data_IF_816786074879
#
_entry.id   IF_816786074879
#
_cell.length_a   1.000
_cell.length_b   1.000
_cell.length_c   1.000
_cell.angle_alpha   90.00
_cell.angle_beta   90.00
_cell.angle_gamma   90.00
#
_symmetry.space_group_name_H-M   'P 1'
#
loop_
_entity.id
_entity.type
_entity.pdbx_description
1 polymer ?
#
# COMPACT_ATOMS: atom_id res chain seq x y z
N UNK A 1 22.32 -10.25 -10.09
CA UNK A 1 23.06 -9.56 -8.86
C UNK A 1 22.75 -9.80 -7.52
N UNK A 2 23.81 -10.25 -6.51
CA UNK A 2 23.22 -10.54 -5.16
C UNK A 2 22.87 -9.84 -4.44
N UNK A 3 22.23 -9.84 -3.27
CA UNK A 3 21.41 -8.92 -2.11
C UNK A 3 22.71 -7.88 -1.90
N UNK A 4 24.01 -7.96 -1.61
CA UNK A 4 25.16 -7.44 -1.16
C UNK A 4 25.48 -6.10 -2.28
N UNK A 5 25.22 -6.57 -3.49
CA UNK A 5 25.45 -5.95 -4.43
C UNK A 5 24.53 -4.89 -4.91
N UNK A 6 23.29 -5.42 -4.82
CA UNK A 6 22.09 -4.68 -4.60
C UNK A 6 22.14 -3.24 -3.54
N UNK A 7 22.13 -4.23 -2.26
CA UNK A 7 22.37 -2.87 -1.09
C UNK A 7 23.35 -1.73 -1.60
N UNK A 8 24.89 -2.05 -1.65
CA UNK A 8 25.93 -1.21 -2.50
C UNK A 8 25.56 -0.31 -3.26
N UNK A 9 24.12 -0.81 -4.32
CA UNK A 9 23.67 0.35 -5.36
C UNK A 9 22.82 1.86 -4.35
N UNK A 10 22.08 1.37 -3.60
CA UNK A 10 20.75 1.84 -2.72
C UNK A 10 21.80 2.76 -1.75
N UNK A 11 22.85 2.49 -1.35
CA UNK A 11 23.68 3.24 0.11
C UNK A 11 24.28 4.75 -0.15
N UNK A 12 24.78 4.24 -1.83
CA UNK A 12 25.31 5.81 -2.73
C UNK A 12 23.97 6.81 -3.23
N UNK A 13 23.09 6.64 -2.90
CA UNK A 13 22.08 7.22 -2.62
C UNK A 13 21.35 8.07 -1.45
N UNK A 14 21.64 6.51 -0.24
CA UNK A 14 21.07 6.82 0.94
C UNK A 14 22.04 8.28 1.96
N UNK A 15 21.51 9.05 2.32
CA UNK A 15 22.06 10.40 3.14
C UNK A 15 22.34 10.48 4.64
N UNK A 16 22.52 11.50 5.06
CA UNK A 16 22.42 11.43 7.01
C UNK A 16 20.87 11.83 6.73
N UNK A 17 20.74 11.37 7.86
CA UNK A 17 18.96 11.82 8.51
C UNK A 17 19.26 12.25 9.96
N UNK A 18 18.48 14.20 9.49
CA UNK A 18 18.75 15.23 10.37
C UNK A 18 17.70 14.77 11.56
N UNK A 19 18.10 14.83 12.79
CA UNK A 19 16.45 14.94 13.50
C UNK A 19 15.30 16.02 13.58
N UNK A 20 15.72 16.71 13.36
CA UNK A 20 15.10 18.16 13.12
C UNK A 20 14.95 18.01 11.60
N UNK A 21 13.86 19.18 11.51
CA UNK A 21 12.92 19.67 10.09
C UNK A 21 11.88 19.12 10.42
N UNK A 22 10.75 18.86 9.04
CA UNK A 22 10.06 18.59 8.22
C UNK A 22 9.92 17.71 7.54
N UNK A 23 9.13 16.62 7.06
CA UNK A 23 9.43 15.85 6.22
C UNK A 23 10.57 15.26 5.42
N UNK A 24 11.10 15.87 4.65
CA UNK A 24 11.85 15.41 3.34
C UNK A 24 13.10 16.64 3.71
N UNK A 25 12.92 17.29 4.47
CA UNK A 25 13.93 18.34 5.26
C UNK A 25 14.77 17.48 6.27
N UNK A 26 14.29 16.73 6.55
CA UNK A 26 15.37 15.31 7.72
C UNK A 26 16.00 14.71 6.40
N UNK A 27 16.36 14.76 5.14
CA UNK A 27 16.80 14.09 4.57
C UNK A 27 17.54 14.53 3.23
N UNK A 28 18.44 14.09 2.66
CA UNK A 28 19.22 14.41 1.48
C UNK A 28 18.43 14.52 0.11
N UNK A 29 18.53 15.13 -0.20
CA UNK A 29 17.58 15.01 -1.21
C UNK A 29 17.93 14.52 -2.78
N UNK A 30 19.08 13.39 -2.29
CA UNK A 30 19.15 12.06 -3.35
C UNK A 30 18.49 10.77 -2.48
N UNK A 31 18.42 11.04 -1.32
CA UNK A 31 17.71 10.00 -0.49
C UNK A 31 16.28 10.45 -0.97
N UNK A 32 15.80 11.57 -0.70
CA UNK A 32 13.81 11.72 -1.15
C UNK A 32 14.10 11.64 -2.60
N UNK A 33 14.51 11.34 -3.64
CA UNK A 33 14.94 11.35 -5.15
C UNK A 33 14.53 9.52 -5.33
N UNK A 34 15.53 8.66 -4.30
CA UNK A 34 15.39 7.48 -4.05
C UNK A 34 13.56 7.12 -3.52
N UNK A 35 13.29 7.13 -3.00
CA UNK A 35 12.00 6.79 -2.22
C UNK A 35 11.18 7.68 -3.30
N UNK A 36 11.24 8.82 -4.13
CA UNK A 36 9.74 9.21 -4.82
C UNK A 36 9.67 8.13 -5.90
N UNK A 37 10.91 8.00 -6.45
CA UNK A 37 11.67 6.88 -7.93
C UNK A 37 10.79 5.07 -7.49
N UNK A 38 10.91 4.89 -5.86
CA UNK A 38 10.79 3.58 -5.26
C UNK A 38 9.14 3.37 -5.10
N UNK A 39 8.64 4.69 -4.44
CA UNK A 39 6.87 4.68 -4.12
C UNK A 39 6.28 4.57 -5.78
N UNK A 40 6.93 5.52 -6.33
CA UNK A 40 6.46 5.43 -7.50
C UNK A 40 6.66 4.23 -8.45
N UNK A 41 7.57 3.65 -8.61
CA UNK A 41 8.22 2.67 -9.49
C UNK A 41 7.69 1.32 -9.19
N UNK A 42 8.67 0.71 -7.99
CA UNK A 42 8.58 -0.59 -7.38
C UNK A 42 8.37 -0.48 -6.00
N UNK A 43 7.70 -1.13 -5.45
CA UNK A 43 7.48 -0.77 -3.71
C UNK A 43 8.33 -2.27 -3.34
N UNK A 44 8.49 -3.01 -3.76
CA UNK A 44 9.32 -4.34 -3.14
C UNK A 44 10.89 -3.66 -2.85
N UNK A 45 10.88 -3.20 -4.18
CA UNK A 45 12.38 -2.03 -3.72
C UNK A 45 12.08 -1.34 -2.32
N UNK A 46 11.30 -0.68 -2.55
CA UNK A 46 10.94 0.41 -1.50
C UNK A 46 11.13 -0.63 0.18
N UNK A 47 9.81 -1.60 0.03
CA UNK A 47 10.47 -2.71 1.71
C UNK A 47 11.59 -2.91 1.55
N UNK A 48 12.48 -3.61 -0.10
CA UNK A 48 13.40 -3.96 0.49
C UNK A 48 14.77 -2.57 1.27
N UNK A 49 14.99 -1.57 0.91
CA UNK A 49 15.29 -1.10 1.27
C UNK A 49 14.64 -0.48 2.77
N UNK A 50 13.87 -0.14 2.83
CA UNK A 50 12.92 0.38 4.66
C UNK A 50 13.48 -1.24 5.66
N UNK A 51 14.02 -2.58 4.95
CA UNK A 51 14.37 -3.72 5.99
C UNK A 51 16.01 -3.16 6.28
N UNK A 52 16.48 -2.31 5.41
CA UNK A 52 17.69 -2.62 5.82
C UNK A 52 18.49 -1.10 6.57
N UNK A 53 17.25 -0.88 6.28
CA UNK A 53 17.23 1.35 6.86
C UNK A 53 16.06 1.53 7.11
N UNK A 54 15.49 1.03 8.72
CA UNK A 54 14.67 1.00 9.42
C UNK A 54 13.97 2.60 9.90
N UNK A 55 15.30 3.15 10.07
CA UNK A 55 15.09 5.27 10.23
C UNK A 55 14.68 5.70 9.36
N UNK A 56 14.19 5.54 7.70
CA UNK A 56 13.44 5.91 7.26
C UNK A 56 12.11 5.39 7.11
N UNK A 57 11.62 4.66 7.53
CA UNK A 57 9.95 3.95 7.83
C UNK A 57 9.16 5.35 7.99
N UNK A 58 9.27 5.89 8.68
CA UNK A 58 8.30 6.97 9.48
C UNK A 58 8.53 8.13 8.37
N UNK A 59 9.57 8.55 7.80
CA UNK A 59 9.05 9.71 6.50
C UNK A 59 9.27 9.61 5.36
N UNK A 60 9.20 7.47 4.98
CA UNK A 60 8.18 7.43 4.21
C UNK A 60 6.44 7.41 4.30
N UNK A 61 6.20 6.86 5.37
CA UNK A 61 4.75 7.03 5.46
C UNK A 61 4.24 8.32 5.80
N UNK A 62 4.74 9.10 6.14
CA UNK A 62 4.62 10.49 5.67
C UNK A 62 4.66 11.25 4.70
N UNK A 63 5.19 10.27 3.73
CA UNK A 63 5.43 10.97 2.31
C UNK A 63 4.25 10.36 1.45
N UNK A 64 3.94 9.30 2.02
CA UNK A 64 2.45 8.20 1.55
C UNK A 64 1.14 9.12 2.10
N UNK A 65 1.18 9.73 3.11
CA UNK A 65 -0.01 10.83 3.70
C UNK A 65 0.30 11.74 2.55
N UNK A 66 1.08 12.67 2.22
CA UNK A 66 1.24 14.08 1.85
C UNK A 66 1.06 13.75 0.27
N UNK A 67 1.42 12.86 -0.35
CA UNK A 67 1.12 12.39 -2.13
C UNK A 67 0.06 11.61 -2.64
N UNK A 68 -0.54 12.91 -3.59
CA UNK A 68 -1.62 12.76 -4.02
C UNK A 68 -1.81 11.83 -5.44
N UNK A 69 -0.51 12.14 -6.01
CA UNK A 69 -0.36 12.07 -7.24
C UNK A 69 0.97 11.11 -7.34
N UNK A 70 0.16 9.63 -7.35
CA UNK A 70 1.31 8.61 -7.78
C UNK A 70 1.64 8.43 -9.35
N UNK A 71 2.95 7.56 -9.92
CA UNK A 71 2.88 6.68 -11.00
C UNK A 71 1.47 6.49 -11.19
N UNK A 72 1.22 6.15 -12.59
CA UNK A 72 0.26 4.99 -12.93
C UNK A 72 0.56 3.29 -12.40
N UNK A 73 1.81 3.31 -12.08
CA UNK A 73 2.12 1.71 -11.58
C UNK A 73 1.45 1.26 -10.41
N UNK A 74 0.88 0.33 -10.27
CA UNK A 74 0.59 -0.39 -9.22
C UNK A 74 1.17 -1.34 -8.61
N UNK A 75 0.90 -0.70 -7.39
CA UNK A 75 1.82 -1.93 -6.24
C UNK A 75 1.41 -2.92 -5.82
N UNK A 76 2.44 -3.72 -5.96
CA UNK A 76 2.42 -5.70 -5.26
C UNK A 76 1.72 -5.61 -3.69
N UNK A 77 0.57 -6.41 -3.94
CA UNK A 77 -0.03 -6.91 -2.97
C UNK A 77 0.78 -7.53 -1.46
N UNK A 78 2.06 -8.11 -1.75
CA UNK A 78 2.45 -8.33 -0.65
C UNK A 78 3.65 -7.48 -0.10
N UNK A 79 4.49 -6.57 -1.19
CA UNK A 79 4.89 -5.59 -0.80
C UNK A 79 3.96 -4.56 0.33
N UNK A 80 3.16 -4.53 -0.52
CA UNK A 80 1.98 -3.00 0.74
C UNK A 80 1.95 -3.54 1.93
N UNK A 81 1.27 -5.35 2.02
CA UNK A 81 1.26 -5.89 3.17
C UNK A 81 2.40 -5.88 4.49
N UNK A 82 3.73 -5.55 3.72
CA UNK A 82 4.89 -5.79 4.60
C UNK A 82 5.18 -4.41 4.88
N UNK A 83 4.58 -3.26 3.86
CA UNK A 83 5.15 -1.98 4.50
C UNK A 83 4.19 -1.43 5.26
N UNK A 84 2.97 -1.99 5.74
CA UNK A 84 1.75 -1.91 6.51
C UNK A 84 2.57 -2.56 7.94
N UNK A 85 2.99 -3.86 7.99
CA UNK A 85 3.47 -4.36 9.30
C UNK A 85 4.59 -3.47 9.66
N UNK A 86 5.30 -2.94 8.82
CA UNK A 86 6.79 -2.47 9.29
C UNK A 86 6.54 -0.97 9.58
N UNK A 87 5.24 -0.54 9.07
CA UNK A 87 4.74 1.06 9.91
C UNK A 87 3.78 0.66 10.88
N UNK A 88 3.77 -0.17 11.52
CA UNK A 88 3.12 -0.22 12.63
C UNK A 88 3.54 0.96 13.96
N UNK A 89 2.98 1.84 14.63
CA UNK A 89 2.83 3.02 14.81
C UNK A 89 3.04 4.15 14.23
N UNK A 90 3.36 4.11 12.57
CA UNK A 90 2.86 5.13 11.60
C UNK A 90 1.79 5.32 11.11
N UNK A 91 0.59 4.20 11.07
CA UNK A 91 -0.86 4.08 10.48
C UNK A 91 -1.10 5.38 10.73
N UNK A 92 -1.32 6.30 9.88
CA UNK A 92 -2.05 7.54 9.93
C UNK A 92 -3.02 7.10 8.95
N UNK A 93 -4.15 7.40 8.87
CA UNK A 93 -5.39 7.12 8.03
C UNK A 93 -4.98 6.99 6.25
N UNK A 94 -4.56 8.48 6.34
CA UNK A 94 -4.53 8.93 4.99
C UNK A 94 -2.98 8.22 4.28
N UNK A 95 -2.10 7.77 5.09
CA UNK A 95 -0.76 7.06 4.62
C UNK A 95 -1.54 5.91 4.02
N UNK A 96 -2.49 4.74 4.83
CA UNK A 96 -3.12 3.52 4.60
C UNK A 96 -4.05 3.48 3.42
N UNK A 97 -4.37 4.47 3.29
CA UNK A 97 -5.94 5.28 2.27
C UNK A 97 -4.67 5.15 1.06
N UNK A 98 -3.81 5.72 0.94
CA UNK A 98 -2.83 6.23 -0.23
C UNK A 98 -1.97 5.22 -0.63
N UNK A 99 -1.78 4.24 -0.07
CA UNK A 99 -1.08 2.79 0.01
C UNK A 99 -2.20 1.78 -0.76
N UNK A 100 -3.42 1.44 -0.14
CA UNK A 100 -4.64 0.87 -0.87
C UNK A 100 -4.33 1.65 -2.09
N UNK A 101 -4.67 2.84 -2.54
CA UNK A 101 -4.92 3.23 -4.04
C UNK A 101 -4.13 2.87 -4.73
N UNK A 102 -2.82 2.95 -4.40
CA UNK A 102 -1.67 1.83 -5.49
C UNK A 102 -2.06 0.73 -5.47
N UNK A 103 -2.52 -0.44 -5.41
CA UNK A 103 -3.31 -1.53 -5.12
C UNK A 103 -3.49 -1.76 -6.49
N UNK A 104 -3.78 -2.78 -6.77
CA UNK A 104 -4.35 -3.42 -7.98
C UNK A 104 -6.02 -3.10 -8.38
N UNK A 105 -6.26 -2.61 -9.65
CA UNK A 105 -8.07 -2.35 -9.50
C UNK A 105 -8.72 -3.70 -9.89
N UNK A 106 -9.79 -3.72 -9.55
CA UNK A 106 -10.45 -5.13 -9.64
C UNK A 106 -11.79 -4.84 -10.17
N UNK A 107 -12.15 -3.49 -10.30
CA UNK A 107 -13.16 -2.97 -10.97
C UNK A 107 -14.04 -3.95 -12.26
N UNK A 108 -12.84 -4.47 -13.33
CA UNK A 108 -12.50 -4.48 -14.57
C UNK A 108 -12.66 -5.98 -14.67
N UNK A 109 -12.74 -6.70 -13.70
CA UNK A 109 -12.82 -7.91 -13.25
C UNK A 109 -14.07 -8.54 -13.50
N UNK A 110 -13.71 -9.50 -14.95
CA UNK A 110 -15.07 -10.71 -14.85
C UNK A 110 -15.64 -11.61 -13.26
N UNK A 111 -16.48 -12.46 -13.58
CA UNK A 111 -16.55 -13.31 -12.48
C UNK A 111 -15.45 -14.40 -12.17
N UNK A 112 -14.58 -14.98 -13.66
CA UNK A 112 -13.58 -15.50 -13.67
C UNK A 112 -12.94 -15.37 -13.18
N UNK A 113 -12.50 -13.60 -13.28
CA UNK A 113 -10.90 -13.09 -12.72
C UNK A 113 -11.50 -13.23 -11.04
N UNK A 114 -12.62 -12.63 -10.96
CA UNK A 114 -13.00 -12.36 -9.53
C UNK A 114 -12.40 -13.64 -8.43
N UNK A 115 -13.07 -14.54 -8.95
CA UNK A 115 -13.16 -16.01 -8.42
C UNK A 115 -11.35 -16.41 -8.32
N UNK A 116 -10.66 -16.60 -9.24
CA UNK A 116 -9.24 -17.16 -9.67
C UNK A 116 -8.50 -15.65 -8.46
N UNK A 117 -8.89 -14.74 -8.30
CA UNK A 117 -8.05 -13.70 -7.64
C UNK A 117 -8.39 -13.96 -6.16
N UNK A 118 -9.53 -14.17 -5.73
CA UNK A 118 -10.52 -14.36 -4.24
C UNK A 118 -9.55 -15.72 -3.82
N UNK A 119 -9.44 -16.83 -4.79
CA UNK A 119 -8.70 -18.03 -4.35
C UNK A 119 -7.26 -17.84 -4.10
N UNK A 120 -6.61 -16.59 -4.67
CA UNK A 120 -4.91 -16.39 -4.66
C UNK A 120 -5.36 -15.95 -3.30
N UNK A 121 -6.05 -14.81 -2.59
CA UNK A 121 -6.40 -13.73 -1.27
C UNK A 121 -6.43 -14.90 -0.32
N UNK A 122 -7.54 -16.50 -0.52
CA UNK A 122 -7.31 -17.23 0.13
C UNK A 122 -6.15 -18.46 0.72
N UNK A 123 -5.13 -18.53 -0.51
CA UNK A 123 -4.12 -19.73 -0.17
C UNK A 123 -3.17 -18.90 0.41
N UNK A 124 -3.23 -17.48 0.24
CA UNK A 124 -2.17 -16.35 0.26
C UNK A 124 -2.47 -15.89 2.06
N UNK A 125 -2.93 -15.81 1.92
CA UNK A 125 -3.77 -14.75 3.18
C UNK A 125 -2.76 -14.48 4.41
N UNK A 126 -2.29 -15.25 4.70
CA UNK A 126 -1.44 -15.28 6.01
C UNK A 126 0.09 -14.32 5.70
N UNK A 127 0.05 -14.27 4.41
CA UNK A 127 1.35 -12.94 4.03
C UNK A 127 0.67 -11.88 3.66
N UNK A 128 -0.48 -11.32 3.63
CA UNK A 128 -1.73 -10.42 3.68
C UNK A 128 -1.96 -9.73 4.94
N UNK A 129 -1.68 -8.22 4.79
CA UNK A 129 -1.99 -7.50 5.93
C UNK A 129 -3.61 -7.86 5.92
N UNK A 130 -4.10 -8.03 7.15
CA UNK A 130 -5.62 -7.98 7.39
C UNK A 130 -6.29 -6.51 6.70
N UNK A 131 -5.96 -5.26 6.62
CA UNK A 131 -6.27 -4.45 5.73
C UNK A 131 -6.44 -4.30 4.38
N UNK A 132 -5.25 -4.82 4.02
CA UNK A 132 -5.49 -5.35 2.37
C UNK A 132 -6.71 -6.31 2.32
N UNK A 133 -6.84 -7.20 2.74
CA UNK A 133 -7.90 -8.50 2.79
C UNK A 133 -9.05 -7.87 3.05
N UNK A 134 -9.04 -6.76 3.95
CA UNK A 134 -10.77 -6.00 4.37
C UNK A 134 -10.38 -5.02 3.03
N UNK A 135 -9.75 -4.48 2.58
CA UNK A 135 -9.93 -3.62 0.91
C UNK A 135 -11.00 -4.53 -0.03
N UNK A 136 -9.53 -5.71 -0.63
CA UNK A 136 -10.31 -6.40 -1.54
C UNK A 136 -11.84 -6.89 -1.13
N UNK A 137 -12.23 -7.50 -0.03
CA UNK A 137 -13.42 -7.86 0.70
C UNK A 137 -14.49 -6.85 -0.33
N UNK A 138 -14.38 -5.87 0.24
CA UNK A 138 -15.08 -4.54 0.11
C UNK A 138 -14.93 -4.43 -1.30
N UNK A 139 -13.86 -4.41 -2.17
CA UNK A 139 -14.07 -4.28 -3.39
C UNK A 139 -14.62 -5.54 -4.24
N UNK A 140 -14.57 -6.49 -4.33
CA UNK A 140 -15.39 -7.85 -4.42
C UNK A 140 -16.85 -7.45 -4.29
N UNK A 141 -17.29 -7.11 -3.31
CA UNK A 141 -18.74 -7.05 -3.23
C UNK A 141 -19.14 -5.93 -3.65
N UNK A 142 -18.12 -5.05 -3.84
CA UNK A 142 -18.85 -3.58 -4.51
C UNK A 142 -19.30 -4.07 -6.01
N UNK A 143 -17.98 -5.06 -7.04
CA UNK A 143 -18.13 -5.58 -8.14
C UNK A 143 -19.46 -6.61 -7.88
N UNK A 144 -19.35 -7.36 -7.33
CA UNK A 144 -20.75 -7.97 -7.27
C UNK A 144 -22.12 -7.70 -7.50
N UNK A 145 -22.20 -6.66 -6.77
CA UNK A 145 -23.10 -5.91 -6.63
C UNK A 145 -23.81 -4.71 -7.82
N UNK A 146 -22.36 -4.47 -8.45
CA UNK A 146 -22.76 -3.56 -9.37
C UNK A 146 -23.05 -4.19 -10.89
N UNK A 147 -22.12 -5.45 -11.02
CA UNK A 147 -22.17 -6.21 -12.42
C UNK A 147 -23.80 -7.38 -12.25
N UNK A 148 -24.19 -7.20 -13.35
CA UNK A 148 -25.20 -8.54 -13.92
C UNK A 148 -24.68 -9.98 -13.83
N UNK A 149 -24.29 -10.55 -12.56
CA UNK A 149 -24.16 -11.77 -12.16
C UNK A 149 -24.88 -12.64 -12.05
N UNK A 150 -24.97 -13.76 -13.04
CA UNK A 150 -25.69 -14.88 -12.14
C UNK A 150 -25.79 -15.44 -10.71
N UNK A 151 -27.40 -15.41 -10.13
CA UNK A 151 -27.46 -15.19 -8.64
C UNK A 151 -26.46 -16.67 -7.69
N UNK A 152 -26.47 -17.81 -8.75
CA UNK A 152 -25.49 -19.05 -8.24
C UNK A 152 -23.99 -18.21 -8.30
N UNK A 153 -23.52 -17.89 -8.88
CA UNK A 153 -21.92 -17.28 -9.01
C UNK A 153 -21.43 -16.30 -8.05
N UNK A 154 -22.87 -15.53 -7.70
CA UNK A 154 -22.48 -14.65 -6.77
C UNK A 154 -22.61 -15.50 -5.04
N UNK A 155 -23.17 -16.00 -5.44
CA UNK A 155 -23.31 -17.37 -3.86
C UNK A 155 -21.86 -18.15 -4.09
N UNK A 156 -20.98 -18.38 -4.47
CA UNK A 156 -20.00 -18.85 -4.64
C UNK A 156 -18.64 -18.10 -3.99
N UNK A 157 -18.81 -16.63 -4.57
CA UNK A 157 -17.99 -15.90 -4.29
C UNK A 157 -18.17 -15.14 -2.56
N UNK A 158 -19.58 -15.30 -2.47
CA UNK A 158 -19.94 -14.82 -0.80
C UNK A 158 -19.57 -16.07 0.04
N UNK A 159 -19.43 -17.39 -0.66
CA UNK A 159 -19.21 -18.31 0.12
C UNK A 159 -17.51 -18.36 0.58
N UNK A 160 -17.27 -17.70 -0.05
CA UNK A 160 -15.50 -17.78 -0.22
C UNK A 160 -14.72 -16.08 0.28
N UNK A 161 -15.91 -15.76 0.03
CA UNK A 161 -15.52 -14.36 1.23
C UNK A 161 -15.38 -14.25 2.47
N UNK A 162 -16.52 -14.77 2.97
CA UNK A 162 -16.64 -15.23 4.46
C UNK A 162 -15.55 -15.71 4.99
N UNK A 163 -14.73 -15.99 3.98
CA UNK A 163 -13.76 -17.09 4.60
C UNK A 163 -12.22 -16.25 4.58
N UNK A 164 -12.27 -15.07 4.61
CA UNK A 164 -11.72 -13.92 4.48
C UNK A 164 -11.42 -13.70 6.39
N UNK A 165 -10.30 -13.11 7.03
CA UNK A 165 -10.26 -12.69 8.24
C UNK A 165 -11.17 -11.21 7.69
N UNK A 166 -12.00 -10.74 9.23
CA UNK A 166 -12.81 -9.32 8.92
C UNK A 166 -11.94 -8.61 10.03
N UNK A 167 -10.82 -7.60 9.76
CA UNK A 167 -10.83 -6.12 10.50
C UNK A 167 -11.32 -4.90 9.87
N UNK A 168 -12.16 -4.64 11.04
CA UNK A 168 -13.07 -3.33 11.28
C UNK A 168 -12.20 -1.94 11.67
N UNK A 169 -10.82 -2.55 11.93
CA UNK A 169 -10.08 -1.35 12.08
C UNK A 169 -9.94 -0.04 11.38
N UNK A 170 -10.20 -0.28 10.19
CA UNK A 170 -9.95 0.38 8.91
C UNK A 170 -11.02 1.35 8.20
N UNK A 171 -11.80 2.48 8.55
CA UNK A 171 -12.76 3.02 7.71
C UNK A 171 -12.44 2.94 5.94
N UNK A 172 -12.79 2.48 5.26
CA UNK A 172 -12.24 2.54 3.99
C UNK A 172 -13.82 4.14 3.19
N UNK A 173 -14.65 4.42 4.22
CA UNK A 173 -15.67 4.87 3.50
C UNK A 173 -15.94 6.20 3.62
N UNK A 174 -14.88 6.81 4.81
CA UNK A 174 -14.41 8.16 5.21
C UNK A 174 -13.58 8.86 4.35
N UNK A 175 -14.17 9.89 3.90
CA UNK A 175 -14.35 10.69 2.82
C UNK A 175 -12.89 11.65 3.38
N UNK A 176 -12.77 12.33 5.01
CA UNK A 176 -11.68 12.47 5.55
C UNK A 176 -10.57 12.68 4.46
N UNK A 177 -10.28 13.80 3.07
CA UNK A 177 -8.78 14.76 2.99
C UNK A 177 -9.10 15.67 4.81
N UNK A 178 -7.95 14.89 5.55
CA UNK A 178 -7.24 15.61 6.63
C UNK A 178 -7.70 17.25 6.39
N UNK A 179 -8.29 17.85 6.74
CA UNK A 179 -9.13 19.09 6.66
C UNK A 179 -7.69 20.06 6.76
N UNK A 180 -6.91 19.20 7.51
CA UNK A 180 -5.95 20.15 8.42
C UNK A 180 -4.30 19.59 7.60
N UNK A 181 -4.45 18.99 6.26
CA UNK A 181 -2.78 18.97 5.89
C UNK A 181 -2.29 20.43 5.63
N UNK A 182 -1.65 20.76 6.83
CA UNK A 182 -0.56 21.73 6.54
C UNK A 182 0.51 20.86 5.97
N UNK A 183 0.39 20.96 4.47
CA UNK A 183 1.75 20.58 3.40
C UNK A 183 3.11 20.97 4.03
N UNK A 184 3.84 20.98 4.82
CA UNK A 184 4.59 21.75 5.08
C UNK A 184 5.90 22.81 4.29
N UNK A 185 5.77 22.68 2.95
CA UNK A 185 6.09 23.30 1.69
C UNK A 185 5.34 24.00 0.67
N UNK A 186 4.09 24.30 0.96
CA UNK A 186 2.95 24.97 -0.23
C UNK A 186 2.91 26.37 0.58
N UNK A 187 4.46 26.62 1.20
CA UNK A 187 4.39 28.16 0.81
C UNK A 187 5.01 29.00 -0.19
#
# INVERSE_FOLDING_TARGET
MNEKEKLENYERFLGEFKEQGNHWDKIEKRTATLFQVLIDGDLKELVFVLKHYPKYIEIVCDHFRYSYNYGGNEADIYAASKLLTMSEGYHQKQFVRNLIRKLPKISDFDITKLNSFLAELLEKQEQIHSIILSFYKNEIERNINTNNYHKLQIKVLEKNLQKLPINNDFDFSASDRDANLDIPYMD
#
